data_IF_934155106083
#
_entry.id   IF_934155106083
#
_cell.length_a   1.000
_cell.length_b   1.000
_cell.length_c   1.000
_cell.angle_alpha   90.00
_cell.angle_beta   90.00
_cell.angle_gamma   90.00
#
_symmetry.space_group_name_H-M   'P 1'
#
loop_
_entity.id
_entity.type
_entity.pdbx_description
1 polymer ?
#
# COMPACT_ATOMS: atom_id res chain seq x y z
N UNK A 1 12.42 -17.00 -26.44
CA UNK A 1 12.18 -15.70 -25.64
C UNK A 1 11.20 -15.06 -26.59
N UNK A 2 10.21 -14.48 -25.72
CA UNK A 2 8.95 -13.41 -26.18
C UNK A 2 9.19 -12.03 -25.75
N UNK A 3 9.51 -11.01 -26.30
CA UNK A 3 8.91 -9.69 -25.97
C UNK A 3 7.64 -9.38 -25.43
N UNK A 4 7.45 -8.56 -24.90
CA UNK A 4 5.76 -8.41 -24.16
C UNK A 4 5.87 -7.13 -24.53
N UNK A 5 4.63 -6.37 -25.05
CA UNK A 5 4.13 -5.38 -24.67
C UNK A 5 3.19 -5.06 -23.63
N UNK A 6 3.53 -3.95 -22.60
CA UNK A 6 3.09 -4.04 -21.31
C UNK A 6 2.48 -2.80 -21.09
N UNK A 7 1.23 -2.37 -19.79
CA UNK A 7 0.25 -1.91 -19.88
C UNK A 7 1.06 -0.79 -19.07
N UNK A 8 0.79 0.29 -19.32
CA UNK A 8 0.44 1.32 -18.15
C UNK A 8 -0.59 2.50 -17.69
N UNK A 9 0.00 2.03 -16.12
CA UNK A 9 -1.57 3.03 -15.58
C UNK A 9 -0.89 4.34 -15.21
N UNK A 10 -1.71 5.60 -15.75
CA UNK A 10 -1.59 6.85 -15.85
C UNK A 10 -2.30 7.10 -14.13
N UNK A 11 -2.36 6.98 -12.61
CA UNK A 11 -2.86 7.41 -12.22
C UNK A 11 -2.03 8.52 -11.51
N UNK A 12 -3.09 9.98 -11.06
CA UNK A 12 -2.72 10.71 -10.35
C UNK A 12 -1.38 10.91 -9.15
N UNK A 13 -1.41 9.78 -8.70
CA UNK A 13 -0.44 9.89 -7.45
C UNK A 13 1.03 9.67 -8.23
N UNK A 14 1.30 9.02 -9.38
CA UNK A 14 2.13 8.26 -9.98
C UNK A 14 3.38 9.74 -10.53
N UNK A 15 4.75 9.81 -10.57
CA UNK A 15 5.46 10.65 -10.96
C UNK A 15 5.18 11.31 -12.80
N UNK A 16 5.42 12.30 -13.17
CA UNK A 16 4.99 13.39 -14.09
C UNK A 16 5.61 12.84 -15.25
N UNK A 17 5.67 12.59 -16.66
CA UNK A 17 6.38 12.78 -17.39
C UNK A 17 7.82 12.01 -17.71
N UNK A 18 8.96 12.76 -17.91
CA UNK A 18 10.53 12.05 -17.68
C UNK A 18 10.89 11.83 -16.37
N UNK A 19 9.82 12.35 -15.54
CA UNK A 19 10.77 12.12 -14.06
C UNK A 19 10.01 10.67 -13.64
N UNK A 20 9.02 10.16 -14.36
CA UNK A 20 8.62 8.57 -14.21
C UNK A 20 9.76 7.51 -14.32
N UNK A 21 9.71 7.14 -13.16
CA UNK A 21 10.94 5.82 -13.99
C UNK A 21 10.17 4.64 -14.80
N UNK A 22 9.05 4.78 -14.80
CA UNK A 22 7.56 4.08 -15.10
C UNK A 22 7.82 4.47 -16.95
N UNK A 23 7.79 5.75 -17.22
CA UNK A 23 7.49 6.43 -18.04
C UNK A 23 9.01 6.18 -18.93
N UNK A 24 10.14 6.25 -18.43
CA UNK A 24 11.55 6.18 -19.18
C UNK A 24 11.82 4.88 -19.51
N UNK A 25 11.06 4.06 -18.66
CA UNK A 25 11.60 2.40 -19.20
C UNK A 25 10.58 1.91 -20.00
N UNK A 26 8.96 2.16 -19.89
CA UNK A 26 8.60 1.95 -21.29
C UNK A 26 8.65 2.67 -22.47
N UNK A 27 9.36 3.77 -22.43
CA UNK A 27 10.08 4.75 -23.30
C UNK A 27 11.43 3.82 -24.50
N UNK A 28 11.88 3.28 -22.95
CA UNK A 28 13.21 2.55 -23.52
C UNK A 28 13.25 1.18 -23.91
N UNK A 29 11.76 0.69 -24.18
CA UNK A 29 11.25 -0.32 -24.39
C UNK A 29 10.26 -0.53 -25.67
N UNK A 30 9.97 1.08 -25.76
CA UNK A 30 9.19 1.31 -27.03
C UNK A 30 9.17 2.47 -28.20
N UNK A 31 10.22 2.17 -29.25
CA UNK A 31 10.74 2.85 -30.38
C UNK A 31 9.85 3.93 -30.54
N UNK A 32 8.71 3.93 -30.74
CA UNK A 32 7.57 4.45 -31.09
C UNK A 32 6.34 5.72 -29.89
N UNK A 33 7.48 5.52 -28.65
CA UNK A 33 6.39 5.96 -27.56
C UNK A 33 7.52 7.35 -27.37
N UNK A 34 6.75 8.16 -27.50
CA UNK A 34 7.06 9.61 -26.57
C UNK A 34 6.49 9.83 -25.65
N UNK A 35 7.18 9.95 -24.34
CA UNK A 35 6.95 10.64 -23.02
C UNK A 35 6.22 11.47 -23.13
N UNK A 36 4.95 11.79 -22.65
CA UNK A 36 4.03 12.88 -22.14
C UNK A 36 4.91 13.62 -21.06
N UNK A 37 4.92 15.09 -21.43
CA UNK A 37 5.44 15.43 -19.91
C UNK A 37 4.64 15.91 -19.04
N UNK A 38 3.74 16.04 -19.46
CA UNK A 38 1.98 17.01 -18.45
C UNK A 38 1.51 15.62 -17.94
N UNK A 39 1.76 14.25 -18.74
CA UNK A 39 0.85 13.09 -18.39
C UNK A 39 1.70 12.29 -16.65
N UNK A 40 0.74 11.79 -15.93
CA UNK A 40 1.37 11.11 -15.05
C UNK A 40 1.53 9.34 -15.19
N UNK A 41 2.75 8.91 -15.03
CA UNK A 41 3.01 7.49 -15.36
C UNK A 41 2.97 6.50 -13.69
N UNK A 42 2.35 5.85 -13.45
CA UNK A 42 1.94 5.15 -11.89
C UNK A 42 3.04 3.94 -11.97
N UNK A 43 2.00 2.86 -12.62
CA UNK A 43 2.80 1.50 -12.93
C UNK A 43 2.80 1.02 -13.99
N UNK A 44 3.96 0.80 -14.29
CA UNK A 44 3.60 -0.84 -15.36
C UNK A 44 3.15 -2.28 -14.96
N UNK A 45 2.69 -2.39 -15.58
CA UNK A 45 2.23 -4.25 -15.51
C UNK A 45 2.57 -4.87 -16.31
N UNK A 46 3.33 -5.82 -15.71
CA UNK A 46 3.82 -7.11 -16.70
C UNK A 46 2.92 -8.68 -16.17
N UNK A 47 2.60 -8.90 -16.86
CA UNK A 47 1.95 -10.63 -16.96
C UNK A 47 0.80 -10.82 -17.19
N UNK A 48 -0.46 -11.59 -16.75
CA UNK A 48 -1.78 -12.00 -17.39
C UNK A 48 -2.85 -11.04 -16.93
N UNK A 49 -2.47 -10.16 -16.06
CA UNK A 49 -3.91 -9.38 -15.34
C UNK A 49 -4.74 -8.58 -16.40
N UNK A 50 -6.17 -9.27 -16.11
CA UNK A 50 -7.55 -8.87 -17.40
C UNK A 50 -6.93 -7.11 -16.94
N UNK A 51 -6.95 -6.27 -15.48
CA UNK A 51 -7.16 -4.87 -16.60
C UNK A 51 -5.91 -4.25 -17.24
N UNK A 52 -4.57 -4.92 -17.08
CA UNK A 52 -3.29 -4.65 -17.86
C UNK A 52 -2.66 -5.58 -18.44
N UNK A 53 -3.46 -6.28 -19.38
CA UNK A 53 -3.10 -7.61 -19.90
C UNK A 53 -1.99 -7.30 -21.06
N UNK A 54 -0.70 -7.80 -20.91
CA UNK A 54 0.61 -7.71 -21.35
C UNK A 54 0.22 -8.74 -22.50
N UNK A 55 0.79 -8.22 -23.98
CA UNK A 55 0.65 -9.01 -25.20
C UNK A 55 1.59 -8.91 -26.06
N UNK A 56 2.00 -10.15 -26.90
CA UNK A 56 3.45 -10.66 -27.63
C UNK A 56 3.69 -9.27 -28.35
N UNK A 57 4.23 -8.47 -28.61
CA UNK A 57 5.07 -7.60 -29.87
C UNK A 57 4.99 -7.98 -30.80
N UNK A 58 4.90 -8.96 -31.03
CA UNK A 58 5.49 -9.73 -32.81
C UNK A 58 3.61 -9.79 -33.47
N UNK A 59 2.75 -9.74 -32.44
CA UNK A 59 1.50 -10.53 -32.84
C UNK A 59 0.33 -10.24 -32.29
N UNK A 60 0.46 -9.31 -31.10
CA UNK A 60 -0.44 -8.75 -30.55
C UNK A 60 -1.39 -9.80 -29.59
N UNK A 61 -1.03 -10.79 -29.40
CA UNK A 61 -1.12 -12.14 -29.19
C UNK A 61 -1.15 -11.90 -27.13
N UNK A 62 -2.79 -11.90 -26.50
CA UNK A 62 -2.53 -11.71 -25.33
C UNK A 62 -1.50 -13.20 -24.46
N UNK A 63 -0.67 -12.55 -23.44
CA UNK A 63 0.53 -13.52 -23.01
C UNK A 63 -0.71 -14.51 -22.16
N UNK A 64 -1.92 -14.62 -21.70
CA UNK A 64 -2.51 -15.52 -20.74
C UNK A 64 -3.23 -16.26 -22.36
N UNK A 65 -3.61 -16.04 -23.44
CA UNK A 65 -3.31 -17.25 -24.19
C UNK A 65 -2.35 -17.71 -25.04
N UNK A 66 -1.13 -17.56 -25.16
CA UNK A 66 -0.36 -17.64 -25.72
C UNK A 66 0.17 -18.62 -24.59
N UNK A 67 0.00 -18.57 -23.28
CA UNK A 67 0.43 -19.65 -22.15
C UNK A 67 -0.31 -20.52 -22.07
N UNK A 68 -2.09 -20.79 -22.52
CA UNK A 68 -3.06 -21.60 -22.66
C UNK A 68 -2.44 -22.34 -23.43
N UNK A 69 -1.81 -22.35 -24.84
CA UNK A 69 -1.43 -22.68 -25.56
C UNK A 69 -0.11 -23.33 -25.68
N UNK A 70 0.55 -22.79 -24.64
CA UNK A 70 1.87 -23.77 -24.30
C UNK A 70 1.95 -25.08 -23.98
N UNK A 71 2.94 -25.51 -23.89
CA UNK A 71 3.45 -27.14 -23.21
C UNK A 71 3.45 -26.66 -22.25
N UNK A 72 3.79 -25.77 -21.43
CA UNK A 72 3.70 -25.31 -20.37
C UNK A 72 2.89 -24.91 -19.36
N UNK A 73 1.84 -25.13 -20.17
CA UNK A 73 0.29 -24.73 -19.42
C UNK A 73 -0.02 -25.70 -18.27
N UNK A 74 -0.03 -27.18 -18.13
CA UNK A 74 -0.05 -27.68 -16.65
C UNK A 74 0.95 -27.02 -15.29
N UNK A 75 1.91 -26.77 -15.60
CA UNK A 75 2.51 -25.95 -14.53
C UNK A 75 2.38 -25.13 -13.89
N UNK A 76 1.18 -23.98 -14.97
CA UNK A 76 1.26 -22.66 -14.71
C UNK A 76 -0.40 -22.24 -14.17
N UNK A 77 -1.15 -23.30 -14.51
CA UNK A 77 -3.02 -24.01 -14.41
C UNK A 77 -3.09 -23.86 -12.91
N UNK A 78 -3.65 -22.12 -12.41
CA UNK A 78 -4.29 -21.73 -10.81
C UNK A 78 -5.77 -22.13 -11.07
N UNK A 79 -5.75 -22.90 -11.16
CA UNK A 79 -7.54 -23.05 -11.91
C UNK A 79 -7.98 -22.34 -12.91
N UNK A 80 -7.05 -21.80 -13.86
CA UNK A 80 -7.91 -21.02 -14.83
C UNK A 80 -8.47 -21.55 -16.41
N UNK A 81 -9.39 -20.69 -17.05
CA UNK A 81 -9.82 -21.34 -18.13
C UNK A 81 -8.99 -22.20 -19.22
N UNK A 82 -9.35 -23.05 -20.20
CA UNK A 82 -8.72 -23.60 -20.85
C UNK A 82 -8.21 -23.02 -21.86
N UNK A 83 -8.64 -21.56 -22.63
CA UNK A 83 -8.45 -20.70 -23.82
C UNK A 83 -7.62 -19.29 -23.47
N UNK A 84 -7.53 -18.69 -21.62
CA UNK A 84 -6.62 -18.17 -21.27
C UNK A 84 -6.23 -18.32 -19.66
N UNK A 85 -4.74 -18.38 -19.47
CA UNK A 85 -4.05 -18.94 -17.76
C UNK A 85 -3.71 -17.61 -17.81
N UNK A 86 -3.68 -17.25 -16.26
CA UNK A 86 -3.17 -16.30 -15.77
C UNK A 86 -2.00 -16.65 -14.50
N UNK A 87 -1.21 -15.89 -14.75
CA UNK A 87 -0.07 -16.03 -14.01
C UNK A 87 -0.54 -16.23 -12.32
N UNK A 88 0.64 -16.62 -11.47
CA UNK A 88 -0.18 -16.33 -9.97
C UNK A 88 0.88 -14.96 -9.68
N UNK A 89 1.54 -14.51 -10.20
CA UNK A 89 2.04 -13.03 -9.86
C UNK A 89 1.52 -12.04 -10.60
N UNK A 90 1.54 -11.21 -10.48
CA UNK A 90 1.89 -9.82 -11.09
C UNK A 90 3.09 -8.58 -10.95
N UNK A 91 3.96 -8.53 -11.99
CA UNK A 91 5.01 -7.94 -11.68
C UNK A 91 4.64 -6.46 -11.82
N UNK A 92 5.16 -5.50 -10.99
CA UNK A 92 4.69 -3.87 -11.49
C UNK A 92 6.27 -3.27 -11.06
N UNK A 93 6.46 -1.96 -11.70
CA UNK A 93 6.97 -0.99 -11.37
C UNK A 93 6.37 0.25 -11.04
N UNK A 94 6.47 0.73 -9.99
CA UNK A 94 5.77 1.73 -9.76
C UNK A 94 6.30 3.13 -9.48
N UNK A 95 6.06 4.15 -10.33
CA UNK A 95 7.28 5.49 -9.82
C UNK A 95 6.03 6.64 -9.17
N UNK A 96 6.20 6.10 -7.37
CA UNK A 96 5.55 7.35 -6.69
C UNK A 96 6.20 8.57 -6.23
N UNK A 97 4.89 9.38 -7.14
CA UNK A 97 5.00 11.00 -6.44
C UNK A 97 4.35 11.28 -5.39
N UNK A 98 3.00 10.53 -4.87
CA UNK A 98 2.40 11.16 -3.95
C UNK A 98 2.51 9.28 -2.93
N UNK A 99 2.20 10.06 -1.45
CA UNK A 99 2.04 8.40 -1.08
C UNK A 99 0.75 7.96 -0.67
N UNK A 100 0.84 6.96 -1.15
CA UNK A 100 -0.03 5.47 -1.39
C UNK A 100 -1.62 5.88 0.09
N UNK A 101 -2.40 4.97 0.37
CA UNK A 101 -3.20 4.31 1.28
C UNK A 101 -2.11 3.69 2.14
N UNK A 102 -2.37 3.35 3.28
CA UNK A 102 -2.27 2.87 4.37
C UNK A 102 -3.14 1.12 3.89
N UNK A 103 -2.54 0.67 3.69
CA UNK A 103 -3.00 -0.48 3.14
C UNK A 103 -2.58 -2.24 4.39
N UNK A 104 -3.81 -2.97 4.40
CA UNK A 104 -3.31 -4.33 5.43
C UNK A 104 -4.20 -5.20 4.37
N UNK A 105 -3.63 -6.31 4.30
CA UNK A 105 -3.89 -7.46 3.12
C UNK A 105 -4.46 -8.74 4.27
N UNK A 106 -5.99 -9.10 3.74
CA UNK A 106 -6.41 -10.42 4.54
C UNK A 106 -5.42 -11.28 4.49
N UNK A 107 -5.38 -11.89 5.49
CA UNK A 107 -5.15 -13.80 4.94
C UNK A 107 -6.03 -14.45 4.31
N UNK A 108 -5.71 -15.60 4.12
CA UNK A 108 -6.22 -16.47 3.03
C UNK A 108 -7.86 -16.31 3.72
N UNK A 109 -8.06 -17.45 4.87
CA UNK A 109 -8.94 -17.00 5.80
C UNK A 109 -10.05 -16.40 5.48
N UNK A 110 -9.58 -14.97 5.96
CA UNK A 110 -9.94 -13.56 5.92
C UNK A 110 -10.36 -13.28 4.30
N UNK A 111 -9.50 -13.40 3.61
CA UNK A 111 -9.85 -12.82 1.94
C UNK A 111 -11.47 -13.75 1.46
N UNK A 112 -11.31 -15.18 1.90
CA UNK A 112 -12.46 -15.82 1.67
C UNK A 112 -14.08 -15.32 2.62
N UNK A 113 -13.71 -15.07 3.65
CA UNK A 113 -14.95 -14.37 4.84
C UNK A 113 -15.24 -13.12 4.09
N UNK A 114 -14.59 -12.34 3.49
CA UNK A 114 -14.58 -10.76 3.11
C UNK A 114 -15.12 -10.69 1.65
N UNK A 115 -14.98 -11.81 0.51
CA UNK A 115 -15.25 -11.95 -0.38
C UNK A 115 -16.31 -12.47 -0.45
N UNK A 116 -17.29 -13.47 0.65
CA UNK A 116 -18.41 -14.04 0.30
C UNK A 116 -19.33 -13.05 1.32
N UNK A 117 -18.91 -12.27 2.15
CA UNK A 117 -19.79 -11.10 2.80
C UNK A 117 -20.12 -9.85 2.38
N UNK A 118 -18.86 -9.30 0.91
CA UNK A 118 -19.09 -8.01 0.24
C UNK A 118 -17.75 -8.25 -0.64
N UNK A 119 -18.29 -8.81 -1.51
CA UNK A 119 -17.54 -9.18 -2.92
C UNK A 119 -17.29 -8.00 -4.25
N UNK A 120 -18.03 -6.82 -3.30
CA UNK A 120 -17.82 -5.38 -4.22
C UNK A 120 -16.53 -4.91 -3.83
N UNK A 121 -16.42 -4.68 -3.02
CA UNK A 121 -15.34 -4.62 -2.22
C UNK A 121 -13.86 -5.40 -2.55
N UNK A 122 -14.27 -6.81 -1.91
CA UNK A 122 -13.25 -7.85 -1.71
C UNK A 122 -13.23 -8.94 -3.28
N UNK A 123 -13.09 -8.68 -4.34
CA UNK A 123 -13.52 -9.34 -5.59
C UNK A 123 -13.10 -10.41 -5.51
N UNK A 124 -12.05 -11.27 -4.47
CA UNK A 124 -11.60 -12.28 -4.89
C UNK A 124 -11.27 -12.91 -3.70
N UNK A 125 -10.93 -14.08 -3.96
CA UNK A 125 -10.69 -14.97 -2.40
C UNK A 125 -9.28 -15.31 -2.51
N UNK A 126 -8.65 -14.58 -2.67
CA UNK A 126 -6.75 -14.72 -2.44
C UNK A 126 -5.83 -13.97 -1.19
N UNK A 127 -5.19 -14.41 -1.10
CA UNK A 127 -4.37 -13.83 -0.13
C UNK A 127 -3.47 -12.95 -0.87
N UNK A 128 -2.78 -11.82 -0.89
CA UNK A 128 -2.12 -10.88 -1.70
C UNK A 128 -0.73 -10.86 -0.60
N UNK A 129 0.00 -11.70 -0.80
CA UNK A 129 1.68 -10.96 -0.38
C UNK A 129 2.49 -10.10 -1.52
N UNK A 130 3.20 -9.61 -1.10
CA UNK A 130 3.40 -8.08 -1.89
C UNK A 130 5.32 -8.59 -1.55
N UNK A 131 5.88 -7.79 -2.60
CA UNK A 131 7.22 -7.98 -2.12
C UNK A 131 7.80 -6.40 -3.12
N UNK A 132 8.52 -5.79 -2.47
CA UNK A 132 8.78 -4.59 -2.67
C UNK A 132 10.35 -4.61 -2.89
N UNK A 133 10.73 -3.75 -3.97
CA UNK A 133 12.17 -3.97 -4.89
C UNK A 133 12.99 -2.45 -5.04
N UNK A 134 13.44 -1.59 -4.13
CA UNK A 134 13.52 -0.18 -4.49
C UNK A 134 14.48 -0.12 -5.85
N UNK A 135 14.01 0.29 -6.62
CA UNK A 135 14.81 1.31 -7.92
C UNK A 135 16.02 2.26 -7.97
N UNK A 136 15.11 3.02 -6.81
CA UNK A 136 15.49 4.15 -6.30
C UNK A 136 15.75 4.52 -4.83
N UNK A 137 15.74 5.80 -4.36
CA UNK A 137 15.20 5.93 -2.80
C UNK A 137 14.08 5.95 -3.08
N UNK A 138 13.67 5.25 -1.98
CA UNK A 138 12.17 5.15 -1.57
C UNK A 138 12.01 4.61 0.28
N UNK A 139 11.02 4.98 -0.09
CA UNK A 139 10.02 5.39 1.61
C UNK A 139 9.01 4.35 1.92
N UNK A 140 9.30 3.68 3.29
CA UNK A 140 8.11 2.73 2.98
C UNK A 140 7.60 2.91 4.73
N UNK A 141 5.99 2.96 5.20
CA UNK A 141 5.60 2.56 6.38
C UNK A 141 5.31 0.91 6.47
N UNK A 142 5.66 0.06 7.03
CA UNK A 142 5.84 -1.35 6.86
C UNK A 142 5.93 -1.46 8.58
N UNK A 143 4.53 -2.24 9.03
CA UNK A 143 4.08 -2.83 10.18
C UNK A 143 4.42 -1.74 11.36
N UNK A 144 4.04 -1.94 12.63
CA UNK A 144 4.03 -1.06 13.77
C UNK A 144 5.57 -1.00 14.49
N UNK A 145 5.44 0.05 15.00
CA UNK A 145 7.00 0.39 15.71
C UNK A 145 6.61 -0.52 17.38
N UNK A 146 7.85 -0.98 17.84
CA UNK A 146 7.16 -1.38 18.95
C UNK A 146 6.89 -0.47 19.82
N UNK A 147 6.16 -1.51 21.09
CA UNK A 147 5.05 -0.64 21.13
C UNK A 147 5.52 0.26 22.54
N UNK A 148 6.35 0.22 22.89
CA UNK A 148 7.27 1.01 24.20
C UNK A 148 7.63 2.65 23.29
N UNK A 149 8.17 2.10 22.00
CA UNK A 149 8.78 3.59 21.37
C UNK A 149 7.23 4.30 20.34
N UNK A 150 5.82 3.79 20.68
CA UNK A 150 4.85 4.02 20.46
C UNK A 150 4.02 4.77 21.38
N UNK A 151 4.39 4.31 22.64
CA UNK A 151 3.87 5.10 23.84
C UNK A 151 4.89 6.17 24.23
N UNK A 152 5.83 6.49 24.04
CA UNK A 152 7.09 7.66 24.08
C UNK A 152 6.19 8.69 22.97
N UNK A 153 5.77 8.47 21.98
CA UNK A 153 5.05 9.52 20.95
C UNK A 153 3.85 10.01 21.50
N UNK A 154 3.51 8.86 22.13
CA UNK A 154 1.96 9.41 22.50
C UNK A 154 2.13 10.25 24.10
N UNK A 155 3.14 9.73 25.05
CA UNK A 155 3.38 10.42 25.93
C UNK A 155 3.96 12.10 25.37
N UNK A 156 4.79 12.06 24.54
CA UNK A 156 5.66 13.32 24.03
C UNK A 156 4.30 14.76 23.08
N UNK A 157 3.39 13.69 22.51
CA UNK A 157 2.24 14.92 22.18
C UNK A 157 0.77 14.47 22.21
N UNK A 158 0.29 15.20 23.61
CA UNK A 158 -1.12 14.68 24.86
C UNK A 158 -2.35 14.78 23.83
N UNK A 159 -2.66 15.39 22.78
CA UNK A 159 -3.65 14.82 21.83
C UNK A 159 -3.49 13.46 21.53
N UNK A 160 -2.47 13.17 20.89
CA UNK A 160 -2.55 11.90 20.19
C UNK A 160 -2.86 10.81 21.38
N UNK A 161 -2.54 11.29 22.93
CA UNK A 161 -3.26 10.19 24.32
C UNK A 161 -4.79 10.40 24.09
N UNK A 162 -5.38 11.24 23.77
CA UNK A 162 -6.43 11.26 23.87
C UNK A 162 -7.74 10.84 22.87
N UNK A 163 -7.05 10.82 21.87
CA UNK A 163 -7.37 10.45 20.23
C UNK A 163 -7.51 9.07 20.41
N UNK A 164 -6.46 8.42 21.03
CA UNK A 164 -6.02 6.80 21.30
C UNK A 164 -6.55 6.34 22.72
N UNK A 165 -7.60 7.20 23.06
CA UNK A 165 -8.42 6.81 24.48
C UNK A 165 -7.56 7.09 25.99
N UNK A 166 -7.53 7.95 26.60
CA UNK A 166 -6.54 7.59 27.93
C UNK A 166 -6.36 6.50 28.71
N UNK A 167 -7.67 5.81 28.42
CA UNK A 167 -7.88 4.32 29.72
C UNK A 167 -7.01 3.52 28.90
N UNK A 168 -6.77 3.55 27.48
CA UNK A 168 -6.07 2.93 26.88
C UNK A 168 -4.62 3.15 26.58
N UNK A 169 -4.57 3.61 26.78
CA UNK A 169 -3.21 4.69 26.52
C UNK A 169 -2.47 3.83 28.04
N UNK A 170 -3.02 4.06 29.41
CA UNK A 170 -2.42 3.55 30.16
C UNK A 170 -2.45 2.21 30.48
N UNK A 171 -3.19 1.28 30.24
CA UNK A 171 -3.37 0.14 29.90
C UNK A 171 -2.19 -0.28 29.38
N UNK A 172 -1.75 0.27 28.17
CA UNK A 172 -0.84 0.14 27.43
C UNK A 172 0.19 0.07 28.15
N UNK A 173 0.69 1.51 28.98
CA UNK A 173 1.79 1.63 29.51
C UNK A 173 2.00 0.34 30.99
N UNK A 174 0.67 -0.07 31.05
CA UNK A 174 0.71 -0.91 32.40
C UNK A 174 1.22 -2.57 31.95
N UNK A 175 1.25 -2.39 31.09
CA UNK A 175 1.21 -3.94 29.72
C UNK A 175 3.14 -4.15 29.61
N UNK A 176 3.38 -2.66 28.86
CA UNK A 176 4.58 -2.39 28.47
C UNK A 176 5.50 -2.78 29.94
N UNK A 177 5.21 -2.00 30.62
CA UNK A 177 5.88 -2.23 32.33
C UNK A 177 5.99 -3.69 32.92
N UNK A 178 5.41 -4.62 32.39
CA UNK A 178 4.81 -5.85 32.50
C UNK A 178 5.85 -7.16 32.04
N UNK A 179 5.84 -6.65 30.50
CA UNK A 179 6.68 -7.42 29.51
C UNK A 179 7.86 -7.26 29.27
N UNK A 180 8.65 -8.26 28.60
CA UNK A 180 9.90 -8.38 28.83
C UNK A 180 9.99 -8.11 27.72
N UNK A 181 9.52 -8.06 26.34
CA UNK A 181 9.38 -7.40 25.02
C UNK A 181 8.27 -6.68 24.88
N UNK A 182 8.96 -5.45 24.50
CA UNK A 182 7.78 -4.58 23.61
C UNK A 182 6.93 -4.84 22.66
N UNK A 183 7.03 -6.21 21.55
CA UNK A 183 6.30 -6.76 20.59
C UNK A 183 6.03 -8.09 21.01
N UNK A 184 5.53 -7.77 22.41
CA UNK A 184 5.25 -9.48 22.79
C UNK A 184 3.46 -9.29 22.35
N UNK A 185 2.78 -10.52 22.15
CA UNK A 185 0.96 -10.84 22.29
C UNK A 185 0.34 -9.46 22.87
N UNK A 186 0.87 -9.99 24.54
CA UNK A 186 -0.27 -8.82 25.15
C UNK A 186 0.17 -7.41 24.68
N UNK A 187 1.25 -6.87 24.56
CA UNK A 187 1.79 -5.60 24.03
C UNK A 187 1.51 -4.94 22.71
N UNK A 188 1.06 -6.02 21.75
CA UNK A 188 0.02 -5.54 20.49
C UNK A 188 -1.17 -5.77 20.87
N UNK A 189 -1.92 -6.19 21.59
CA UNK A 189 -3.31 -6.28 21.82
C UNK A 189 -3.74 -5.57 22.78
N UNK A 190 -2.45 -4.61 23.67
CA UNK A 190 -2.82 -3.55 24.25
C UNK A 190 -3.00 -2.33 23.18
N UNK A 191 -1.80 -2.33 21.99
CA UNK A 191 -1.93 -1.34 21.41
C UNK A 191 -3.09 -1.40 20.44
N UNK A 192 -3.25 -2.17 19.93
CA UNK A 192 -4.38 -2.60 19.22
C UNK A 192 -5.99 -2.06 19.41
N UNK A 193 -6.21 -1.98 20.74
CA UNK A 193 -6.84 -1.50 21.16
C UNK A 193 -7.00 0.22 21.03
N UNK A 194 -5.71 0.80 21.53
CA UNK A 194 -5.21 2.28 21.33
C UNK A 194 -5.69 2.80 20.05
N UNK A 195 -4.99 2.06 19.46
CA UNK A 195 -5.37 2.24 17.32
C UNK A 195 -6.79 2.06 16.78
N UNK A 196 -7.47 1.50 17.20
CA UNK A 196 -8.50 0.97 17.38
C UNK A 196 -9.74 2.28 17.89
N UNK A 197 -9.00 2.45 18.95
CA UNK A 197 -10.35 3.63 19.41
C UNK A 197 -10.02 4.96 18.38
N UNK A 198 -8.40 5.05 17.97
CA UNK A 198 -8.32 6.48 17.06
C UNK A 198 -8.74 6.25 16.01
N UNK A 199 -8.69 4.82 15.20
CA UNK A 199 -9.32 4.80 13.89
C UNK A 199 -11.05 4.99 14.17
N UNK A 200 -11.60 4.35 15.30
CA UNK A 200 -13.42 4.71 15.42
C UNK A 200 -13.51 6.25 15.24
N UNK A 201 -12.80 6.89 16.49
CA UNK A 201 -13.02 8.60 16.53
C UNK A 201 -12.17 9.45 14.52
N UNK A 202 -11.66 8.66 14.09
CA UNK A 202 -11.17 9.31 12.91
C UNK A 202 -12.84 9.43 12.08
N UNK A 203 -13.54 7.93 12.18
CA UNK A 203 -14.55 7.68 11.45
C UNK A 203 -15.90 8.61 11.76
N UNK A 204 -16.00 8.56 13.06
CA UNK A 204 -16.93 9.24 13.70
C UNK A 204 -16.78 10.35 13.93
N UNK A 205 -15.70 11.00 14.15
CA UNK A 205 -15.40 12.82 14.46
C UNK A 205 -13.84 13.23 13.71
N UNK A 206 -14.27 12.77 12.30
CA UNK A 206 -13.37 13.43 11.48
C UNK A 206 -12.94 14.74 11.98
N UNK A 207 -13.66 15.58 11.93
CA UNK A 207 -13.35 16.89 12.38
C UNK A 207 -12.65 17.33 13.58
N UNK A 208 -12.71 16.59 14.61
CA UNK A 208 -12.05 16.65 15.72
C UNK A 208 -10.47 16.05 15.89
N UNK A 209 -10.62 14.76 15.05
CA UNK A 209 -9.00 14.14 14.03
C UNK A 209 -8.42 15.37 13.60
N UNK A 210 -8.92 15.97 12.86
CA UNK A 210 -8.39 17.03 11.92
C UNK A 210 -7.61 18.08 12.94
N UNK A 211 -8.69 18.83 13.80
CA UNK A 211 -8.04 19.52 14.63
C UNK A 211 -6.60 19.39 15.87
N UNK A 212 -6.45 17.60 15.78
CA UNK A 212 -5.51 17.28 16.66
C UNK A 212 -4.27 17.06 15.69
N UNK A 213 -4.80 16.81 14.15
CA UNK A 213 -3.61 16.78 13.15
C UNK A 213 -3.15 18.08 13.16
N UNK A 214 -3.65 19.46 13.01
CA UNK A 214 -3.44 21.01 12.85
C UNK A 214 -2.48 20.98 14.42
N UNK A 215 -3.03 20.46 15.48
CA UNK A 215 -1.91 20.70 16.62
C UNK A 215 -0.59 19.83 16.61
N UNK A 216 -0.42 18.62 16.11
CA UNK A 216 1.02 18.08 16.18
C UNK A 216 1.35 18.51 14.85
N UNK A 217 1.19 19.68 13.88
CA UNK A 217 1.67 20.27 13.12
C UNK A 217 2.56 21.36 13.70
N UNK A 218 1.78 22.21 13.95
CA UNK A 218 1.88 23.42 15.17
C UNK A 218 2.99 22.78 15.92
N UNK A 219 2.82 22.15 17.50
CA UNK A 219 4.23 21.74 17.47
C UNK A 219 5.29 21.08 17.39
N UNK A 220 5.47 20.27 15.87
CA UNK A 220 6.29 19.91 15.20
C UNK A 220 7.08 21.09 14.50
N UNK A 221 6.46 21.60 14.12
CA UNK A 221 6.74 23.29 13.46
C UNK A 221 7.72 24.21 14.54
N UNK A 222 7.25 24.12 15.86
CA UNK A 222 8.12 24.60 16.97
C UNK A 222 9.00 23.62 17.65
N UNK A 223 9.66 22.55 17.02
CA UNK A 223 10.80 22.06 16.87
C UNK A 223 10.31 20.86 18.04
N UNK A 224 9.12 20.39 18.32
CA UNK A 224 8.63 19.40 19.33
C UNK A 224 9.17 17.94 19.47
N UNK A 225 9.73 17.60 18.28
CA UNK A 225 10.26 16.76 17.85
C UNK A 225 11.60 16.24 17.04
N UNK A 226 12.68 15.73 16.59
CA UNK A 226 13.32 15.30 15.54
C UNK A 226 12.46 15.18 14.01
N UNK A 227 12.51 15.83 13.38
CA UNK A 227 11.62 16.03 12.07
C UNK A 227 11.57 14.58 11.29
N UNK A 228 12.87 13.61 11.47
CA UNK A 228 13.04 12.85 10.45
C UNK A 228 11.80 11.97 9.79
N UNK A 229 10.56 11.68 10.48
CA UNK A 229 9.67 10.94 10.60
C UNK A 229 8.41 11.39 10.04
N UNK A 230 8.46 13.08 10.20
CA UNK A 230 7.09 13.47 9.52
C UNK A 230 6.59 14.38 8.40
N UNK A 231 8.33 14.28 7.56
CA UNK A 231 8.40 15.29 6.80
C UNK A 231 7.28 15.03 5.44
N UNK A 232 6.96 13.66 5.35
CA UNK A 232 6.32 13.49 3.58
C UNK A 232 4.82 13.17 3.33
N UNK A 233 4.41 13.26 4.55
CA UNK A 233 2.66 12.79 4.30
C UNK A 233 2.13 13.97 4.60
N UNK A 234 2.24 15.15 4.96
CA UNK A 234 0.97 16.07 5.49
C UNK A 234 0.71 17.57 3.93
N UNK A 235 2.00 17.68 3.18
CA UNK A 235 0.86 18.15 1.86
C UNK A 235 0.46 17.81 1.07
N UNK A 236 0.19 16.40 1.41
CA UNK A 236 -0.27 15.15 0.08
C UNK A 236 -1.48 14.16 0.73
N UNK A 237 -1.63 14.32 1.60
CA UNK A 237 -3.24 13.54 1.52
C UNK A 237 -4.43 14.63 1.98
N UNK A 238 -5.43 15.22 0.92
CA UNK A 238 -6.68 15.30 2.09
C UNK A 238 -7.49 14.54 2.69
N UNK A 239 -7.74 14.77 3.38
CA UNK A 239 -8.70 14.27 4.50
C UNK A 239 -9.72 12.97 3.95
N UNK A 240 -9.34 11.87 3.65
CA UNK A 240 -10.22 11.06 2.89
C UNK A 240 -11.32 10.28 3.60
N UNK A 241 -12.12 11.17 3.87
CA UNK A 241 -13.79 10.32 4.27
C UNK A 241 -13.78 9.14 3.33
N UNK A 242 -13.84 8.20 3.82
CA UNK A 242 -14.24 6.41 3.33
C UNK A 242 -15.66 6.72 3.10
#
# INVERSE_FOLDING_TARGET
MQRLECHVKKYKWGKQGSESEVARLFAAGHKNFEVDEDETYAELWMGTHPDGPAVLSNSSTRLSSFIAKSHSASYLSNNNWKEDIHLPFIMKVMSIARSLSLQVHPNKEQAIRLHERDPIHYPDRHHKPELAYALTQFELLCGFRPADQILANIEAFPPLRTVMDVHNCDKLKTVIGKEKDPQSLKCRQALAACFGEMMEKARSHPDLVGEYVDQLMEFLDNGGINRKVLVAITPRMPIVSG
#
